data_IF_422106889602
#
_entry.id   IF_422106889602
#
_cell.length_a   1.000
_cell.length_b   1.000
_cell.length_c   1.000
_cell.angle_alpha   90.00
_cell.angle_beta   90.00
_cell.angle_gamma   90.00
#
_symmetry.space_group_name_H-M   'P 1'
#
loop_
_entity.id
_entity.type
_entity.pdbx_description
1 polymer ?
#
# COMPACT_ATOMS: atom_id res chain seq x y z
N UNK A 1 -2.24 -10.57 -5.95
CA UNK A 1 -2.35 -9.60 -5.88
C UNK A 1 -2.70 -8.51 -4.74
N UNK A 2 -3.14 -7.48 -4.36
CA UNK A 2 -3.37 -6.62 -3.03
C UNK A 2 -4.61 -5.64 -3.55
N UNK A 3 -5.13 -6.00 -2.60
CA UNK A 3 -6.62 -4.56 -2.72
C UNK A 3 -7.02 -4.23 -1.79
N UNK A 4 -7.33 -2.81 -1.19
CA UNK A 4 -7.57 -2.24 -0.54
C UNK A 4 -8.49 -0.74 -0.99
N UNK A 5 -8.75 -0.37 -0.05
CA UNK A 5 -9.91 0.90 -0.35
C UNK A 5 -9.32 2.14 1.51
N UNK A 6 -9.92 3.77 0.53
CA UNK A 6 -9.89 4.45 2.05
C UNK A 6 -11.03 4.02 2.93
N UNK A 7 -11.39 5.02 3.95
CA UNK A 7 -11.98 4.76 5.06
C UNK A 7 -13.62 4.70 4.90
N UNK A 8 -13.59 5.69 4.16
CA UNK A 8 -15.03 5.77 3.52
C UNK A 8 -14.93 5.10 1.80
N UNK A 9 -14.46 4.41 1.79
CA UNK A 9 -15.04 3.55 0.42
C UNK A 9 -14.69 4.46 -0.84
N UNK A 10 -15.17 5.78 -0.59
CA UNK A 10 -14.29 6.51 -2.32
C UNK A 10 -12.96 6.40 -2.85
N UNK A 11 -12.26 5.54 -2.39
CA UNK A 11 -11.13 5.14 -3.30
C UNK A 11 -11.21 3.95 -2.97
N UNK A 12 -10.76 3.03 -4.57
CA UNK A 12 -10.32 1.96 -4.31
C UNK A 12 -8.42 1.78 -4.93
N UNK A 13 -7.98 0.58 -4.26
CA UNK A 13 -6.83 0.30 -4.85
C UNK A 13 -6.59 -1.26 -4.86
N UNK A 14 -5.69 -1.49 -6.22
CA UNK A 14 -4.88 -2.60 -6.29
C UNK A 14 -3.67 -2.78 -7.03
N UNK A 15 -3.07 -3.27 -6.34
CA UNK A 15 -1.51 -3.58 -6.68
C UNK A 15 -1.49 -4.61 -7.52
N UNK A 16 -1.33 -4.61 -9.14
CA UNK A 16 -0.39 -5.33 -9.50
C UNK A 16 0.86 -6.74 -9.38
N UNK A 17 0.21 -7.80 -9.95
CA UNK A 17 1.20 -9.13 -9.34
C UNK A 17 2.58 -8.39 -8.49
N UNK A 18 3.05 -8.13 -7.42
CA UNK A 18 4.24 -8.52 -6.81
C UNK A 18 5.03 -9.87 -6.67
N UNK A 19 6.04 -9.78 -7.57
CA UNK A 19 7.13 -10.59 -7.50
C UNK A 19 7.48 -11.74 -5.93
N UNK A 20 7.75 -12.52 -6.18
CA UNK A 20 7.91 -13.02 -4.54
C UNK A 20 9.21 -12.45 -3.98
N UNK A 21 10.09 -12.33 -4.74
CA UNK A 21 11.47 -11.55 -4.07
C UNK A 21 11.41 -10.18 -3.91
N UNK A 22 9.99 -9.31 -4.75
CA UNK A 22 9.89 -7.75 -3.88
C UNK A 22 8.95 -7.91 -2.94
N UNK A 23 8.51 -8.86 -1.95
CA UNK A 23 7.35 -9.20 -1.29
C UNK A 23 8.52 -9.18 0.03
N UNK A 24 10.07 -9.41 0.20
CA UNK A 24 11.33 -9.83 1.07
C UNK A 24 11.44 -8.38 1.81
N UNK A 25 11.13 -7.05 1.25
CA UNK A 25 11.18 -5.90 1.62
C UNK A 25 9.45 -5.17 2.23
N UNK A 26 8.91 -6.28 2.74
CA UNK A 26 8.02 -5.92 3.55
C UNK A 26 8.01 -5.99 5.02
N UNK A 27 7.85 -4.86 5.57
CA UNK A 27 7.85 -4.15 6.98
C UNK A 27 6.38 -4.59 7.74
N UNK A 28 5.98 -5.67 8.62
CA UNK A 28 5.23 -6.36 9.43
C UNK A 28 5.48 -5.36 10.44
N UNK A 29 4.32 -4.00 10.45
CA UNK A 29 3.93 -3.33 11.98
C UNK A 29 3.17 -3.98 12.71
N UNK A 30 3.69 -4.69 13.85
CA UNK A 30 3.28 -5.33 14.81
C UNK A 30 2.43 -4.39 15.78
N UNK A 31 0.96 -3.86 15.01
CA UNK A 31 0.01 -3.25 16.29
C UNK A 31 -1.25 -3.62 15.91
N UNK A 32 -1.87 -3.71 16.66
CA UNK A 32 -3.57 -4.05 16.96
C UNK A 32 -4.15 -4.31 15.20
N UNK A 33 -4.08 -3.49 14.74
CA UNK A 33 -4.70 -3.87 13.00
C UNK A 33 -3.17 -4.56 11.95
N UNK A 34 -3.47 -5.77 11.82
CA UNK A 34 -2.04 -5.92 10.70
C UNK A 34 -2.23 -5.83 10.05
N UNK A 35 -1.04 -4.37 9.65
CA UNK A 35 -0.55 -3.08 8.40
C UNK A 35 0.50 -3.69 8.31
N UNK A 36 0.70 -4.22 6.45
CA UNK A 36 1.51 -4.34 5.85
C UNK A 36 2.26 -3.19 4.82
N UNK A 37 3.49 -2.63 5.41
CA UNK A 37 3.89 -1.31 4.49
C UNK A 37 4.85 -2.24 3.08
N UNK A 38 4.44 -1.36 2.05
CA UNK A 38 5.28 -2.11 0.64
C UNK A 38 5.14 -0.93 -0.03
N UNK A 39 6.64 -1.15 -0.56
CA UNK A 39 7.15 -0.12 -1.57
C UNK A 39 6.59 -1.13 -2.99
N UNK A 40 6.27 -0.51 -3.84
CA UNK A 40 6.11 -0.58 -5.27
C UNK A 40 6.41 0.14 -6.42
N UNK A 41 6.43 -0.29 -7.70
CA UNK A 41 6.76 0.49 -8.79
C UNK A 41 5.09 0.86 -9.24
N UNK A 42 5.40 2.38 -9.22
CA UNK A 42 3.98 3.28 -9.17
C UNK A 42 3.39 2.79 -10.61
N UNK A 43 2.92 2.27 -11.77
CA UNK A 43 3.11 1.68 -12.45
C UNK A 43 2.45 0.28 -12.13
N UNK A 44 2.49 -0.25 -11.28
CA UNK A 44 1.78 -1.43 -10.72
C UNK A 44 0.55 -1.39 -9.73
N UNK A 45 0.60 0.27 -9.37
CA UNK A 45 -0.54 0.52 -8.54
C UNK A 45 -1.88 0.96 -9.37
N UNK A 46 -3.03 0.67 -9.57
CA UNK A 46 -4.33 1.21 -9.97
C UNK A 46 -4.89 1.87 -8.82
N UNK A 47 -5.32 2.91 -9.15
CA UNK A 47 -6.06 3.90 -8.46
C UNK A 47 -7.79 3.95 -8.77
N UNK A 48 -8.97 3.51 -8.36
CA UNK A 48 -9.99 3.71 -8.99
C UNK A 48 -10.86 4.29 -7.98
N UNK A 49 -10.97 6.17 -8.64
CA UNK A 49 -11.65 6.95 -7.54
C UNK A 49 -12.49 7.88 -8.69
N UNK A 50 -12.95 8.73 -7.91
CA UNK A 50 -13.77 9.81 -8.71
C UNK A 50 -12.42 11.05 -8.70
N UNK A 51 -12.49 12.37 -9.87
CA UNK A 51 -11.29 12.98 -9.43
C UNK A 51 -11.59 13.42 -8.81
N UNK A 52 -12.30 13.92 -7.93
CA UNK A 52 -12.48 15.24 -6.84
C UNK A 52 -12.11 14.10 -5.28
N UNK A 53 -12.07 12.97 -5.69
CA UNK A 53 -11.70 12.01 -4.36
C UNK A 53 -10.35 12.25 -3.56
N UNK A 54 -9.38 12.18 -4.85
CA UNK A 54 -7.67 11.74 -4.54
C UNK A 54 -7.70 13.65 -4.40
N UNK A 55 -6.76 13.86 -3.74
CA UNK A 55 -5.58 14.72 -3.44
C UNK A 55 -4.61 14.61 -3.17
N UNK A 56 -3.21 15.19 -3.46
CA UNK A 56 -1.72 15.64 -2.86
C UNK A 56 -1.22 16.34 -2.42
N UNK A 57 -0.62 15.76 -1.48
CA UNK A 57 0.00 16.81 -0.17
C UNK A 57 1.19 16.74 -0.09
N UNK A 58 2.17 17.65 -0.89
CA UNK A 58 3.73 17.67 -1.04
C UNK A 58 3.93 18.04 0.51
N UNK A 59 4.97 17.52 1.14
CA UNK A 59 5.36 17.39 2.22
C UNK A 59 7.00 17.97 2.13
N UNK A 60 7.27 19.12 2.93
CA UNK A 60 8.72 19.91 3.00
C UNK A 60 10.33 18.69 2.98
N UNK A 61 9.68 17.22 3.22
CA UNK A 61 10.65 16.22 2.80
C UNK A 61 11.21 15.92 1.55
N UNK A 62 10.23 16.32 0.58
CA UNK A 62 10.18 15.71 -0.58
C UNK A 62 9.34 14.61 -0.99
N UNK A 63 8.59 13.97 -0.13
CA UNK A 63 7.59 13.04 -0.44
C UNK A 63 6.80 14.00 -0.66
N UNK A 64 5.28 13.25 -2.06
CA UNK A 64 4.29 13.62 -2.12
C UNK A 64 2.93 12.38 -1.37
N UNK A 65 2.15 12.68 -0.75
CA UNK A 65 1.10 11.78 -0.25
C UNK A 65 0.28 12.13 -0.77
N UNK A 66 -0.36 10.58 -1.53
CA UNK A 66 -1.64 10.97 -1.86
C UNK A 66 -2.95 10.54 -1.09
N UNK A 67 -3.42 11.50 -0.87
CA UNK A 67 -4.88 11.70 0.14
C UNK A 67 -6.55 11.83 -0.35
N UNK A 68 -6.97 10.54 0.38
CA UNK A 68 -8.37 11.13 0.40
C UNK A 68 -8.93 12.04 0.48
N UNK A 69 -9.74 12.61 -0.13
CA UNK A 69 -10.31 14.45 -0.26
C UNK A 69 -11.37 14.14 1.00
N UNK A 70 -12.28 12.71 1.20
CA UNK A 70 -13.41 12.61 1.67
C UNK A 70 -13.23 12.51 3.11
N UNK A 71 -12.00 11.43 3.38
CA UNK A 71 -11.85 11.08 4.83
C UNK A 71 -10.85 11.05 5.12
N UNK A 72 -9.84 11.67 5.03
CA UNK A 72 -8.37 11.89 5.24
C UNK A 72 -7.67 10.69 4.97
N UNK A 73 -8.36 9.76 4.69
CA UNK A 73 -7.10 8.59 4.60
C UNK A 73 -5.67 8.76 3.99
N UNK A 74 -4.63 8.47 4.01
CA UNK A 74 -3.78 8.18 3.15
C UNK A 74 -3.25 6.97 2.46
N UNK A 75 -3.36 7.12 1.10
CA UNK A 75 -3.76 6.06 0.30
C UNK A 75 -2.30 5.55 -0.09
N UNK A 76 -1.78 6.41 -0.85
CA UNK A 76 0.18 5.82 -1.33
C UNK A 76 0.97 7.57 -0.49
N UNK A 77 2.46 7.01 -0.99
CA UNK A 77 3.45 7.83 -0.19
C UNK A 77 4.10 7.59 -1.79
N UNK A 78 4.53 8.89 -2.34
CA UNK A 78 5.45 8.65 -3.72
C UNK A 78 6.56 9.21 -2.63
N UNK A 79 7.69 8.19 -2.91
CA UNK A 79 8.82 8.53 -2.63
C UNK A 79 10.09 8.36 -3.54
N UNK A 80 9.25 8.51 -4.53
CA UNK A 80 10.66 8.48 -5.69
C UNK A 80 9.75 9.02 -6.98
N UNK A 81 9.93 9.31 -8.40
CA UNK A 81 9.04 9.05 -9.27
C UNK A 81 8.59 7.70 -9.77
N UNK A 82 9.32 6.96 -9.18
CA UNK A 82 8.79 5.55 -9.87
C UNK A 82 7.98 4.63 -8.75
N UNK A 83 8.49 5.21 -7.44
CA UNK A 83 7.91 4.52 -6.46
C UNK A 83 7.27 4.63 -5.76
N UNK A 84 6.28 4.02 -4.95
CA UNK A 84 4.69 4.77 -4.34
C UNK A 84 5.60 3.64 -2.58
N UNK A 85 4.83 3.95 -1.55
CA UNK A 85 4.76 3.23 -0.19
C UNK A 85 3.47 2.65 0.08
N UNK A 86 2.66 2.02 0.62
CA UNK A 86 1.31 1.67 0.57
C UNK A 86 1.32 0.73 1.65
N UNK A 87 0.26 1.30 2.75
CA UNK A 87 -0.04 0.39 3.90
C UNK A 87 -1.31 -0.54 3.81
N UNK A 88 -1.19 -1.82 3.62
CA UNK A 88 -2.38 -3.17 3.24
C UNK A 88 -2.60 -3.78 4.68
N UNK A 89 -3.69 -3.45 4.80
CA UNK A 89 -4.74 -4.71 5.75
C UNK A 89 -4.22 -5.44 4.89
N UNK A 90 -3.72 -7.05 6.02
CA UNK A 90 -3.64 -8.17 5.45
C UNK A 90 -4.35 -8.80 6.26
N UNK A 91 -5.34 -9.28 6.23
CA UNK A 91 -6.41 -10.53 7.11
C UNK A 91 -5.82 -12.04 7.26
N UNK A 92 -5.25 -12.32 8.42
CA UNK A 92 -4.57 -13.78 8.58
C UNK A 92 -4.91 -14.83 8.31
N UNK A 93 -6.26 -15.07 7.45
CA UNK A 93 -6.41 -16.37 6.77
C UNK A 93 -5.72 -16.84 5.36
N UNK A 94 -4.68 -16.35 5.04
CA UNK A 94 -3.66 -16.35 4.13
C UNK A 94 -2.17 -16.91 4.85
N UNK A 95 -2.17 -17.18 6.11
CA UNK A 95 -1.40 -17.89 6.80
C UNK A 95 -0.84 -19.24 6.88
N UNK A 96 -1.48 -20.03 5.18
CA UNK A 96 -0.99 -21.21 5.08
C UNK A 96 -0.62 -20.73 3.16
N UNK A 97 -0.45 -19.91 2.94
CA UNK A 97 0.70 -20.02 1.87
C UNK A 97 2.07 -19.87 1.96
N UNK A 98 3.10 -20.74 1.48
CA UNK A 98 3.62 -21.05 2.26
C UNK A 98 4.71 -20.14 2.95
N UNK A 99 5.31 -20.86 4.39
CA UNK A 99 6.30 -19.60 4.81
C UNK A 99 7.51 -18.94 4.31
N UNK A 100 7.02 -17.84 3.39
CA UNK A 100 8.10 -17.02 3.11
C UNK A 100 9.57 -17.32 3.61
N UNK A 101 10.10 -17.54 3.21
CA UNK A 101 11.87 -17.98 3.64
C UNK A 101 12.43 -16.99 4.58
N UNK A 102 11.85 -16.53 5.73
CA UNK A 102 12.23 -16.11 6.73
C UNK A 102 12.89 -17.02 7.64
N UNK A 103 12.65 -18.70 7.89
CA UNK A 103 13.26 -19.28 8.21
C UNK A 103 14.28 -20.40 7.73
N UNK A 104 15.16 -19.86 7.11
CA UNK A 104 16.47 -20.81 6.77
C UNK A 104 17.19 -20.48 8.01
N UNK A 105 17.05 -22.38 8.34
CA UNK A 105 18.45 -22.31 9.59
C UNK A 105 19.62 -22.76 8.24
#
# INVERSE_FOLDING_TARGET
>A
MYRGSCSCQAIQYEIEHIDEFEADDETLTQTDTSKLRMAVEKERLVIDCAPSALAELHQANGETHHVCNVCGSVICIEVSPNKVLLDVAFSGHDALAEPHRQFIL
#
